data_IF_097145571062
#
_entry.id   IF_097145571062
#
_cell.length_a   1.000
_cell.length_b   1.000
_cell.length_c   1.000
_cell.angle_alpha   90.00
_cell.angle_beta   90.00
_cell.angle_gamma   90.00
#
_symmetry.space_group_name_H-M   'P 1'
#
loop_
_entity.id
_entity.type
_entity.pdbx_description
1 polymer ?
#
# COMPACT_ATOMS: atom_id res chain seq x y z
N UNK A 1 -5.33 12.43 -0.24
CA UNK A 1 -5.36 12.86 1.43
C UNK A 1 -6.87 13.48 1.14
N UNK A 2 -6.95 14.96 0.05
CA UNK A 2 -8.02 15.43 0.47
C UNK A 2 -9.25 15.37 -0.51
N UNK A 3 -8.97 14.58 -1.55
CA UNK A 3 -10.51 13.89 -2.13
C UNK A 3 -10.62 12.75 -1.29
N UNK A 4 -9.87 11.92 -0.68
CA UNK A 4 -10.20 10.49 0.27
C UNK A 4 -11.08 10.79 1.38
N UNK A 5 -10.60 12.41 2.08
CA UNK A 5 -11.44 12.17 3.30
C UNK A 5 -10.81 10.97 4.94
N UNK A 6 -9.74 10.59 3.96
CA UNK A 6 -8.87 9.82 5.09
C UNK A 6 -7.51 10.12 5.83
N UNK A 7 -7.08 10.20 6.15
CA UNK A 7 -5.97 9.95 7.60
C UNK A 7 -4.46 9.10 6.46
N UNK A 8 -3.25 9.87 6.80
CA UNK A 8 -2.01 8.96 5.92
C UNK A 8 -1.97 7.46 6.75
N UNK A 9 -2.27 7.37 8.03
CA UNK A 9 -2.31 6.18 9.16
C UNK A 9 -3.96 5.37 8.35
N UNK A 10 -4.74 5.96 8.10
CA UNK A 10 -5.91 4.56 7.51
C UNK A 10 -5.30 4.29 5.89
N UNK A 11 -4.73 4.99 5.43
CA UNK A 11 -4.53 4.34 3.58
C UNK A 11 -3.07 3.84 3.62
N UNK A 12 -3.45 3.02 2.47
CA UNK A 12 -2.10 2.07 1.77
C UNK A 12 -2.09 2.58 0.35
N UNK A 13 -0.89 2.69 -0.23
CA UNK A 13 -0.76 2.77 -1.38
C UNK A 13 -0.03 1.57 -1.86
N UNK A 14 -0.70 1.03 -2.94
CA UNK A 14 -0.47 -0.60 -3.56
C UNK A 14 0.47 -0.52 -5.24
N UNK A 15 1.72 -0.84 -5.13
CA UNK A 15 2.48 -0.57 -6.32
C UNK A 15 3.50 -1.88 -6.88
N UNK A 16 4.50 -1.74 -7.88
CA UNK A 16 5.46 -3.54 -7.85
C UNK A 16 6.59 -2.50 -8.23
N UNK A 17 6.76 -0.97 -8.24
CA UNK A 17 8.24 -0.45 -8.18
C UNK A 17 8.40 0.08 -7.20
N UNK A 18 9.76 0.64 -7.17
CA UNK A 18 10.73 1.26 -5.98
C UNK A 18 9.90 3.18 -6.36
N UNK A 19 9.60 3.16 -6.95
CA UNK A 19 8.68 4.65 -6.91
C UNK A 19 7.47 4.86 -6.24
N UNK A 20 6.58 4.00 -6.78
CA UNK A 20 5.44 3.63 -5.65
C UNK A 20 5.87 3.74 -3.93
N UNK A 21 7.07 3.01 -3.78
CA UNK A 21 7.54 2.98 -2.32
C UNK A 21 7.76 4.28 -1.75
N UNK A 22 8.37 4.75 -2.89
CA UNK A 22 8.88 6.42 -2.86
C UNK A 22 7.69 7.26 -2.52
N UNK A 23 6.53 7.16 -3.77
CA UNK A 23 5.11 8.16 -3.38
C UNK A 23 5.12 8.06 -2.51
N UNK A 24 4.68 6.41 -1.79
CA UNK A 24 4.09 6.37 -0.11
C UNK A 24 4.51 6.87 0.50
N UNK A 25 6.26 6.43 0.83
CA UNK A 25 6.90 7.32 1.77
C UNK A 25 6.46 8.71 2.16
N UNK A 26 6.68 9.39 0.83
CA UNK A 26 6.61 10.61 0.70
C UNK A 26 4.86 11.53 1.27
N UNK A 27 4.10 10.66 0.69
CA UNK A 27 2.66 11.00 1.44
C UNK A 27 2.48 10.53 2.57
N UNK A 28 3.60 9.84 3.47
CA UNK A 28 3.85 9.26 4.90
C UNK A 28 2.45 8.51 4.74
N UNK A 29 2.18 7.49 4.15
CA UNK A 29 1.08 6.39 3.97
C UNK A 29 1.90 4.96 3.99
N UNK A 30 1.52 3.88 4.42
CA UNK A 30 2.22 2.65 4.38
C UNK A 30 1.79 2.11 2.89
N UNK A 31 2.88 1.28 2.75
CA UNK A 31 2.83 1.03 1.27
C UNK A 31 2.98 -0.46 1.20
N UNK A 32 2.39 -1.33 0.13
CA UNK A 32 2.04 -2.54 0.08
C UNK A 32 2.82 -2.94 -1.61
N UNK A 33 3.69 -3.70 -2.18
CA UNK A 33 4.76 -4.25 -2.89
C UNK A 33 3.93 -5.06 -3.55
N UNK A 34 2.97 -4.96 -4.89
CA UNK A 34 2.40 -5.92 -5.37
C UNK A 34 3.44 -6.77 -6.28
N UNK A 35 3.79 -8.23 -5.71
CA UNK A 35 5.25 -8.89 -5.84
C UNK A 35 4.50 -9.74 -7.11
N UNK A 36 2.89 -9.71 -7.98
CA UNK A 36 2.19 -10.39 -8.95
C UNK A 36 2.62 -9.63 -10.32
N UNK A 37 3.72 -8.07 -10.06
CA UNK A 37 4.05 -7.06 -10.95
C UNK A 37 5.68 -6.72 -10.60
N UNK A 38 5.80 -7.09 -9.42
CA UNK A 38 7.12 -6.27 -9.23
C UNK A 38 8.54 -7.11 -9.97
N UNK A 39 9.50 -6.13 -10.58
CA UNK A 39 10.61 -6.45 -11.22
C UNK A 39 11.26 -7.01 -10.36
N UNK A 40 11.45 -5.87 -9.35
CA UNK A 40 12.77 -5.98 -7.71
C UNK A 40 11.87 -6.60 -6.73
N UNK A 41 11.93 -7.93 -6.45
CA UNK A 41 10.62 -8.28 -4.58
C UNK A 41 11.71 -7.53 -3.78
N UNK A 42 12.66 -7.04 -3.93
CA UNK A 42 13.24 -6.13 -2.61
C UNK A 42 12.94 -4.66 -2.30
N UNK A 43 12.23 -4.14 -2.87
CA UNK A 43 11.78 -3.09 -3.02
C UNK A 43 11.43 -3.10 -1.11
N UNK A 44 11.56 -1.54 -0.95
CA UNK A 44 11.21 -1.20 0.32
C UNK A 44 9.81 -1.14 0.96
N UNK A 45 9.35 -1.92 1.59
CA UNK A 45 7.72 -1.74 1.81
C UNK A 45 7.28 -2.41 3.05
N UNK A 46 6.16 -1.92 3.46
CA UNK A 46 5.65 -2.48 4.99
C UNK A 46 4.88 -4.04 4.70
N UNK A 47 4.56 -4.17 3.40
CA UNK A 47 3.73 -5.15 3.24
C UNK A 47 4.12 -5.79 1.74
N UNK A 48 4.33 -7.11 1.63
CA UNK A 48 4.51 -7.93 0.71
C UNK A 48 3.84 -8.13 0.58
N UNK A 49 3.09 -8.57 -0.59
CA UNK A 49 1.70 -9.62 -0.98
C UNK A 49 1.82 -10.42 -2.35
N UNK A 50 1.98 -11.51 -2.31
CA UNK A 50 2.05 -12.51 -3.61
C UNK A 50 0.83 -12.10 -4.46
N UNK A 51 -0.55 -11.47 -4.04
CA UNK A 51 -1.41 -11.87 -4.59
C UNK A 51 -2.83 -10.67 -4.48
N UNK A 52 -3.69 -10.34 -4.81
CA UNK A 52 -4.20 -9.69 -4.54
C UNK A 52 -5.24 -9.83 -3.64
N UNK A 53 -5.54 -11.06 -3.56
CA UNK A 53 -6.92 -11.61 -2.60
C UNK A 53 -5.73 -11.58 -0.98
N UNK A 54 -4.96 -10.78 -0.75
CA UNK A 54 -4.17 -11.04 0.42
C UNK A 54 -4.69 -9.62 0.95
N UNK A 55 -5.03 -8.43 -0.01
CA UNK A 55 -5.07 -7.09 0.66
C UNK A 55 -6.45 -7.11 1.36
N UNK A 56 -7.03 -8.17 1.36
CA UNK A 56 -8.75 -8.05 2.22
C UNK A 56 -7.97 -8.60 3.30
N UNK A 57 -7.21 -8.80 3.66
CA UNK A 57 -6.60 -9.02 5.47
C UNK A 57 -5.94 -8.12 5.84
N UNK A 58 -5.43 -6.92 5.03
CA UNK A 58 -5.09 -6.00 5.07
C UNK A 58 -5.54 -4.51 4.99
N UNK A 59 -6.81 -4.27 4.37
CA UNK A 59 -7.67 -3.53 3.99
C UNK A 59 -8.71 -4.00 4.65
N UNK A 60 -8.79 -4.20 6.08
CA UNK A 60 -10.53 -4.23 6.76
C UNK A 60 -10.91 -2.51 6.89
N UNK A 61 -12.14 -2.18 6.42
CA UNK A 61 -12.48 -0.92 6.74
C UNK A 61 -12.65 -0.71 8.00
N UNK A 62 -12.38 0.47 8.57
CA UNK A 62 -12.33 0.99 9.82
C UNK A 62 -14.38 0.81 10.44
N UNK A 63 -14.46 0.07 11.45
CA UNK A 63 -15.67 -0.25 11.83
C UNK A 63 -16.33 1.31 12.24
N UNK A 64 -17.29 1.37 11.34
CA UNK A 64 -18.79 2.64 11.56
C UNK A 64 -18.43 3.81 10.46
N UNK A 65 -17.39 3.57 9.69
CA UNK A 65 -17.64 4.60 8.63
C UNK A 65 -18.41 3.77 7.21
#
# INVERSE_FOLDING_TARGET
MADTGFSPGEVIYVGDTVYDSQCARAAGVKFALALWGAGDPNVPCDYRVAHPAELVEICRPAPGR
#
